data_IF_694624282990
#
_entry.id   IF_694624282990
#
_cell.length_a   1.000
_cell.length_b   1.000
_cell.length_c   1.000
_cell.angle_alpha   90.00
_cell.angle_beta   90.00
_cell.angle_gamma   90.00
#
_symmetry.space_group_name_H-M   'P 1'
#
loop_
_entity.id
_entity.type
_entity.pdbx_description
1 polymer ?
#
# COMPACT_ATOMS: atom_id res chain seq x y z
N UNK A 1 108.36 -23.58 27.75
CA UNK A 1 108.92 -22.72 26.56
C UNK A 1 108.10 -23.24 25.56
N UNK A 2 107.66 -24.50 25.15
CA UNK A 2 106.86 -25.48 24.82
C UNK A 2 105.60 -24.95 24.22
N UNK A 3 104.79 -24.45 25.62
CA UNK A 3 103.48 -24.19 25.78
C UNK A 3 103.16 -22.69 25.31
N UNK A 4 103.62 -21.86 25.49
CA UNK A 4 103.57 -20.40 25.03
C UNK A 4 103.74 -20.25 24.13
N UNK A 5 104.29 -20.82 22.93
CA UNK A 5 104.51 -21.04 21.39
C UNK A 5 103.41 -21.39 21.14
N UNK A 6 102.48 -22.49 21.47
CA UNK A 6 101.31 -22.66 21.20
C UNK A 6 100.17 -21.86 21.39
N UNK A 7 100.50 -21.68 22.59
CA UNK A 7 99.14 -20.48 22.84
C UNK A 7 99.32 -19.05 22.14
N UNK A 8 100.64 -18.31 21.70
CA UNK A 8 100.55 -17.65 20.99
C UNK A 8 100.23 -17.70 19.38
N UNK A 9 100.13 -19.31 19.15
CA UNK A 9 100.17 -19.84 17.79
C UNK A 9 98.54 -19.42 17.75
N UNK A 10 97.72 -19.68 19.15
CA UNK A 10 96.26 -20.07 18.96
C UNK A 10 95.63 -18.89 19.06
N UNK A 11 95.99 -17.58 19.47
CA UNK A 11 96.13 -16.35 19.59
C UNK A 11 95.91 -15.70 18.32
N UNK A 12 96.66 -15.71 17.23
CA UNK A 12 97.02 -15.38 16.27
C UNK A 12 95.84 -15.62 15.31
N UNK A 13 95.50 -16.93 15.33
CA UNK A 13 94.80 -17.88 14.73
C UNK A 13 93.58 -17.61 14.93
N UNK A 14 92.75 -17.14 15.95
CA UNK A 14 91.64 -16.73 16.78
C UNK A 14 91.58 -15.02 16.54
N UNK A 15 92.75 -14.00 16.50
CA UNK A 15 92.64 -12.27 15.60
C UNK A 15 92.42 -12.86 13.99
N UNK A 16 93.23 -13.62 13.61
CA UNK A 16 92.71 -14.04 11.75
C UNK A 16 91.57 -14.03 11.55
N UNK A 17 90.96 -14.81 12.43
CA UNK A 17 89.39 -15.57 12.34
C UNK A 17 88.73 -14.14 12.67
N UNK A 18 88.90 -13.28 13.88
CA UNK A 18 88.05 -12.26 13.95
C UNK A 18 88.07 -11.14 13.29
N UNK A 19 89.37 -10.89 12.52
CA UNK A 19 89.30 -10.08 11.17
C UNK A 19 87.89 -10.46 10.27
N UNK A 20 88.57 -11.68 10.15
CA UNK A 20 87.35 -12.29 8.46
C UNK A 20 85.82 -12.45 9.02
N UNK A 21 85.81 -12.36 10.23
CA UNK A 21 84.05 -12.29 10.27
C UNK A 21 83.77 -10.51 10.71
N UNK A 22 84.68 -9.93 11.19
CA UNK A 22 84.21 -8.74 11.25
C UNK A 22 84.08 -8.21 9.85
N UNK A 23 85.07 -8.60 8.77
CA UNK A 23 84.74 -8.38 7.47
C UNK A 23 83.41 -8.40 6.86
N UNK A 24 83.27 -10.24 7.09
CA UNK A 24 82.23 -10.39 6.34
C UNK A 24 80.73 -9.99 7.13
N UNK A 25 80.72 -9.03 8.87
CA UNK A 25 79.51 -8.12 9.17
C UNK A 25 79.57 -7.04 8.54
N UNK A 26 80.85 -6.46 8.03
CA UNK A 26 80.64 -5.41 7.60
C UNK A 26 80.12 -5.87 6.12
N UNK A 27 80.43 -6.66 5.28
CA UNK A 27 79.91 -6.67 3.71
C UNK A 27 78.09 -7.21 4.00
N UNK A 28 77.81 -7.71 5.15
CA UNK A 28 76.43 -8.16 5.53
C UNK A 28 75.47 -7.33 5.85
N UNK A 29 76.02 -5.77 6.99
CA UNK A 29 75.70 -4.92 6.97
C UNK A 29 75.48 -3.98 5.74
N UNK A 30 76.06 -3.89 4.70
CA UNK A 30 76.25 -3.11 3.99
C UNK A 30 75.70 -3.38 2.80
N UNK A 31 75.12 -5.19 2.40
CA UNK A 31 74.03 -5.49 1.31
C UNK A 31 72.81 -5.41 1.85
N UNK A 32 72.58 -5.26 3.57
CA UNK A 32 71.36 -5.44 4.33
C UNK A 32 71.14 -3.86 4.18
N UNK A 33 71.71 -2.78 4.05
CA UNK A 33 71.52 -1.14 4.15
C UNK A 33 70.83 -1.22 2.52
N UNK A 34 71.75 -1.69 1.07
CA UNK A 34 71.29 -1.53 -0.10
C UNK A 34 69.67 -2.20 -0.19
N UNK A 35 69.64 -3.66 0.08
CA UNK A 35 68.41 -4.09 0.03
C UNK A 35 67.31 -3.14 0.96
N UNK A 36 67.37 -2.87 1.97
CA UNK A 36 66.86 -1.50 2.13
C UNK A 36 66.22 -0.45 1.45
N UNK A 37 67.66 -0.19 1.24
CA UNK A 37 66.94 1.31 0.29
C UNK A 37 66.61 0.99 -0.64
N UNK A 38 66.83 -0.08 -1.82
CA UNK A 38 65.86 -0.76 -2.35
C UNK A 38 64.71 -0.85 -2.30
N UNK A 39 64.19 -1.74 -1.68
CA UNK A 39 63.08 -1.62 -0.94
C UNK A 39 62.42 -0.48 -0.52
N UNK A 40 63.05 0.29 0.43
CA UNK A 40 62.09 1.83 0.13
C UNK A 40 61.48 2.56 -1.05
N UNK A 41 62.35 2.55 -1.76
CA UNK A 41 62.29 3.03 -2.88
C UNK A 41 61.10 2.20 -3.57
N UNK A 42 61.10 0.60 -3.93
CA UNK A 42 60.21 0.50 -4.34
C UNK A 42 58.83 0.44 -4.02
N UNK A 43 58.69 0.75 -2.53
CA UNK A 43 57.77 1.00 -1.68
C UNK A 43 57.14 2.50 -1.97
N UNK A 44 57.98 3.43 -2.54
CA UNK A 44 57.69 5.13 -2.66
C UNK A 44 56.84 4.69 -4.17
N UNK A 45 57.60 3.98 -5.17
CA UNK A 45 57.24 3.69 -6.41
C UNK A 45 55.81 3.83 -6.74
N UNK A 46 55.51 2.43 -5.89
CA UNK A 46 53.99 1.60 -4.99
C UNK A 46 52.50 3.08 -4.82
N UNK A 47 53.12 3.65 -4.05
CA UNK A 47 52.34 4.42 -3.06
C UNK A 47 51.55 5.52 -3.88
N UNK A 48 52.34 5.80 -4.86
CA UNK A 48 51.25 7.22 -5.82
C UNK A 48 50.60 6.70 -6.49
N UNK A 49 50.89 5.57 -7.73
CA UNK A 49 49.50 4.74 -8.01
C UNK A 49 48.91 4.30 -7.27
N UNK A 50 49.46 3.95 -6.52
CA UNK A 50 48.17 3.13 -5.54
C UNK A 50 47.00 4.18 -5.01
N UNK A 51 47.23 4.75 -4.53
CA UNK A 51 46.85 6.40 -3.54
C UNK A 51 46.04 6.74 -5.34
N UNK A 52 46.21 7.25 -6.41
CA UNK A 52 45.74 7.25 -7.73
C UNK A 52 44.48 6.72 -8.02
N UNK A 53 45.02 5.20 -7.66
CA UNK A 53 43.94 3.66 -8.06
C UNK A 53 42.53 3.73 -7.15
N UNK A 54 43.28 3.87 -5.96
CA UNK A 54 42.44 4.03 -4.52
C UNK A 54 41.08 5.35 -5.17
N UNK A 55 41.26 6.40 -5.72
CA UNK A 55 40.58 7.60 -5.58
C UNK A 55 39.96 7.91 -6.97
N UNK A 56 40.66 7.30 -7.74
CA UNK A 56 39.58 6.93 -8.85
C UNK A 56 38.29 5.97 -8.65
N UNK A 57 38.76 5.04 -8.24
CA UNK A 57 37.44 3.47 -7.39
C UNK A 57 36.91 4.33 -6.40
N UNK A 58 37.04 5.40 -5.60
CA UNK A 58 35.89 5.87 -4.85
C UNK A 58 35.10 6.92 -5.37
N UNK A 59 35.76 7.46 -6.86
CA UNK A 59 35.15 8.48 -7.81
C UNK A 59 33.95 7.52 -8.47
N UNK A 60 34.27 6.58 -8.94
CA UNK A 60 33.82 5.62 -10.07
C UNK A 60 32.46 4.57 -9.04
N UNK A 61 32.78 4.57 -7.76
CA UNK A 61 31.47 4.29 -7.01
C UNK A 61 30.66 5.46 -6.58
N UNK A 62 30.99 6.16 -6.04
CA UNK A 62 30.08 7.35 -6.10
C UNK A 62 29.61 7.98 -7.20
N UNK A 63 29.97 7.79 -8.26
CA UNK A 63 29.21 8.61 -9.47
C UNK A 63 28.15 7.23 -9.66
N UNK A 64 28.42 6.33 -9.54
CA UNK A 64 27.57 5.10 -9.60
C UNK A 64 26.45 4.84 -8.25
N UNK A 65 26.89 5.06 -7.35
CA UNK A 65 25.52 5.39 -6.27
C UNK A 65 24.94 6.61 -6.44
N UNK A 66 25.24 8.25 -6.77
CA UNK A 66 24.75 8.83 -7.20
C UNK A 66 23.70 8.85 -8.46
N UNK A 67 24.46 8.11 -9.21
CA UNK A 67 23.29 7.59 -10.41
C UNK A 67 22.03 6.97 -10.13
N UNK A 68 22.44 5.99 -9.47
CA UNK A 68 21.33 4.67 -8.67
C UNK A 68 20.13 5.68 -7.97
N UNK A 69 21.30 6.63 -7.20
CA UNK A 69 19.94 7.32 -6.47
C UNK A 69 18.92 8.37 -7.30
N UNK A 70 19.12 8.41 -8.43
CA UNK A 70 18.79 9.58 -9.02
C UNK A 70 17.48 8.83 -9.60
N UNK A 71 17.90 7.71 -10.11
CA UNK A 71 17.20 6.36 -10.98
C UNK A 71 15.84 6.05 -9.98
N UNK A 72 16.21 5.80 -8.55
CA UNK A 72 15.11 5.43 -7.64
C UNK A 72 14.48 6.73 -7.12
N UNK A 73 14.99 8.18 -7.30
CA UNK A 73 13.86 8.99 -7.16
C UNK A 73 12.82 9.44 -7.92
N UNK A 74 13.59 8.94 -9.46
CA UNK A 74 12.39 8.95 -10.78
C UNK A 74 11.67 8.34 -10.73
N UNK A 75 11.79 6.94 -10.27
CA UNK A 75 10.94 5.67 -9.62
C UNK A 75 10.19 5.98 -9.23
N UNK A 76 10.35 6.46 -7.73
CA UNK A 76 9.75 6.84 -6.53
C UNK A 76 8.45 8.07 -7.11
N UNK A 77 8.86 8.85 -8.06
CA UNK A 77 7.94 9.87 -8.54
C UNK A 77 7.09 8.85 -9.70
N UNK A 78 7.62 8.40 -10.20
CA UNK A 78 6.63 7.85 -11.17
C UNK A 78 5.61 6.68 -10.49
N UNK A 79 6.04 5.81 -9.45
CA UNK A 79 4.83 5.21 -8.71
C UNK A 79 3.77 6.18 -8.45
N UNK A 80 4.08 7.02 -7.16
CA UNK A 80 3.42 8.15 -6.69
C UNK A 80 2.63 9.02 -7.62
N UNK A 81 2.78 8.98 -9.01
CA UNK A 81 1.67 9.63 -9.87
C UNK A 81 0.98 8.53 -10.76
N UNK A 82 1.52 7.17 -10.41
CA UNK A 82 0.55 5.69 -10.92
C UNK A 82 -0.36 5.42 -10.24
N UNK A 83 -0.01 5.97 -8.70
CA UNK A 83 -1.05 5.65 -7.08
C UNK A 83 -1.90 6.54 -7.35
N UNK A 84 -1.85 7.72 -7.71
CA UNK A 84 -2.78 8.95 -7.16
C UNK A 84 -3.59 8.74 -8.48
N UNK A 85 -3.35 8.29 -9.38
CA UNK A 85 -4.18 7.71 -11.19
C UNK A 85 -4.45 6.94 -10.95
N UNK A 86 -4.41 5.89 -10.11
CA UNK A 86 -4.94 4.44 -10.13
C UNK A 86 -6.05 4.88 -8.70
N UNK A 87 -5.78 5.51 -7.47
CA UNK A 87 -6.90 6.21 -6.72
C UNK A 87 -7.81 6.52 -6.84
N UNK A 88 -7.78 8.04 -8.14
CA UNK A 88 -8.95 8.57 -8.26
C UNK A 88 -9.87 7.61 -9.86
N UNK A 89 -9.14 6.96 -10.54
CA UNK A 89 -9.90 5.78 -10.86
C UNK A 89 -11.09 4.74 -10.32
N UNK A 90 -10.07 4.83 -9.32
CA UNK A 90 -10.83 3.52 -8.53
C UNK A 90 -11.92 3.91 -7.79
N UNK A 91 -12.08 5.08 -7.20
CA UNK A 91 -13.20 6.21 -6.69
C UNK A 91 -14.11 6.83 -7.80
N UNK A 92 -13.61 7.16 -9.13
CA UNK A 92 -14.49 7.04 -9.81
C UNK A 92 -15.09 5.84 -10.35
N UNK A 93 -14.47 4.23 -10.00
CA UNK A 93 -15.11 2.93 -10.23
C UNK A 93 -16.44 2.92 -9.46
N UNK A 94 -16.08 3.21 -8.00
CA UNK A 94 -16.84 3.41 -6.89
C UNK A 94 -17.90 4.14 -6.98
N UNK A 95 -17.75 4.87 -7.53
CA UNK A 95 -19.04 6.32 -7.42
C UNK A 95 -20.33 5.29 -8.97
N UNK A 96 -19.27 5.02 -9.84
CA UNK A 96 -19.79 4.64 -11.09
C UNK A 96 -20.46 3.05 -10.45
N UNK A 97 -19.78 2.41 -9.98
CA UNK A 97 -20.56 1.05 -9.12
C UNK A 97 -22.11 1.16 -7.89
N UNK A 98 -21.91 2.31 -7.37
CA UNK A 98 -22.84 2.92 -6.29
C UNK A 98 -24.27 3.28 -7.30
N UNK A 99 -23.85 3.81 -8.83
CA UNK A 99 -25.04 4.72 -9.47
C UNK A 99 -25.43 2.71 -10.20
N UNK A 100 -24.83 1.72 -10.09
CA UNK A 100 -24.86 0.81 -11.07
C UNK A 100 -25.80 -0.17 -10.30
N UNK A 101 -25.50 -0.32 -8.90
CA UNK A 101 -26.85 -1.35 -8.28
C UNK A 101 -26.82 -0.26 -6.85
N UNK A 102 -27.57 0.30 -6.78
CA UNK A 102 -27.95 0.83 -5.33
C UNK A 102 -28.54 -0.31 -3.88
N UNK A 103 -28.21 -0.56 -3.05
CA UNK A 103 -27.91 -0.96 -1.89
C UNK A 103 -29.44 -0.93 -1.43
N UNK A 104 -30.41 -0.28 -2.13
CA UNK A 104 -31.73 -0.23 -1.74
C UNK A 104 -32.58 -1.35 -2.54
N UNK A 105 -31.82 -1.37 -3.65
CA UNK A 105 -32.55 -2.33 -4.68
C UNK A 105 -33.00 -3.67 -4.31
N UNK A 106 -34.60 -4.17 -4.32
CA UNK A 106 -34.81 -5.54 -4.34
C UNK A 106 -35.05 -5.78 -5.80
N UNK A 107 -34.57 -7.12 -5.95
CA UNK A 107 -35.29 -7.86 -7.37
C UNK A 107 -36.96 -8.18 -6.56
N UNK A 108 -37.79 -7.86 -7.24
CA UNK A 108 -38.81 -8.13 -7.94
C UNK A 108 -39.59 -9.31 -7.14
N UNK A 109 -38.42 -10.21 -8.01
CA UNK A 109 -38.84 -12.14 -7.69
C UNK A 109 -38.86 -12.36 -6.42
N UNK A 110 -37.66 -11.28 -5.24
CA UNK A 110 -38.18 -11.29 -3.40
C UNK A 110 -39.00 -11.10 -3.11
N UNK A 111 -39.58 -10.11 -3.63
CA UNK A 111 -41.10 -9.69 -3.53
C UNK A 111 -41.98 -10.32 -3.36
N UNK A 112 -43.11 -11.50 -2.42
CA UNK A 112 -44.52 -12.06 -2.85
C UNK A 112 -45.36 -10.98 -2.31
N UNK A 113 -46.04 -10.98 -3.07
CA UNK A 113 -47.62 -9.66 -2.80
C UNK A 113 -48.39 -10.65 -2.89
N UNK A 114 -49.22 -10.06 -1.52
CA UNK A 114 -50.74 -10.85 -1.44
C UNK A 114 -51.77 -10.17 -1.88
N UNK A 115 -53.05 -10.70 -1.86
CA UNK A 115 -54.20 -10.28 -1.62
C UNK A 115 -54.61 -9.53 -0.41
N UNK A 116 -53.86 -9.13 0.27
CA UNK A 116 -53.93 -8.11 1.28
C UNK A 116 -53.96 -7.03 0.79
N UNK A 117 -55.31 -5.89 0.57
CA UNK A 117 -55.24 -4.51 0.34
C UNK A 117 -55.05 -3.92 1.58
N UNK A 118 -54.39 -2.76 2.15
CA UNK A 118 -53.95 -1.98 3.27
C UNK A 118 -54.89 -0.71 2.95
N UNK A 119 -54.56 -0.14 1.70
CA UNK A 119 -54.76 1.38 1.04
C UNK A 119 -54.48 1.63 -0.10
N UNK A 120 -54.96 2.94 -0.49
CA UNK A 120 -55.11 3.61 -1.66
C UNK A 120 -54.70 5.00 -1.28
N UNK A 121 -53.58 5.61 -2.31
CA UNK A 121 -53.53 7.43 -2.40
C UNK A 121 -53.85 7.77 -3.30
N UNK A 122 -53.16 8.83 -3.95
CA UNK A 122 -52.96 9.59 -4.76
C UNK A 122 -51.46 9.15 -5.41
N UNK A 123 -50.88 8.48 -4.74
CA UNK A 123 -49.29 8.05 -5.53
C UNK A 123 -49.64 5.87 -5.46
N UNK A 124 -50.62 5.59 -5.28
CA UNK A 124 -50.43 4.14 -5.70
C UNK A 124 -51.36 4.04 -4.85
N UNK A 125 -51.57 2.17 -4.61
CA UNK A 125 -52.08 1.30 -4.16
C UNK A 125 -51.25 0.73 -3.11
N UNK A 126 -51.65 -0.02 -1.61
CA UNK A 126 -50.71 -0.26 -0.61
C UNK A 126 -51.36 -1.73 -0.30
N UNK A 127 -50.08 -2.71 -0.73
CA UNK A 127 -50.57 -3.89 -0.45
C UNK A 127 -49.62 -4.84 0.96
N UNK A 128 -49.99 -5.77 1.63
CA UNK A 128 -49.10 -6.49 2.25
C UNK A 128 -48.48 -7.49 1.84
N UNK A 129 -47.45 -7.40 1.58
CA UNK A 129 -46.28 -8.58 0.94
C UNK A 129 -45.17 -9.67 1.87
N UNK A 130 -44.75 -10.60 1.53
CA UNK A 130 -43.74 -11.30 1.85
C UNK A 130 -42.26 -10.82 1.82
N UNK A 131 -41.00 -10.24 2.24
CA UNK A 131 -40.02 -10.25 2.07
C UNK A 131 -38.89 -11.36 2.84
N UNK A 132 -37.99 -11.74 2.43
CA UNK A 132 -36.88 -12.51 3.25
C UNK A 132 -38.20 -13.60 4.66
N UNK A 133 -39.03 -13.77 3.97
CA UNK A 133 -40.11 -14.26 5.28
C UNK A 133 -41.32 -13.41 5.90
N UNK A 134 -40.36 -12.73 6.58
CA UNK A 134 -41.03 -11.23 6.59
C UNK A 134 -42.21 -10.42 6.23
N UNK A 135 -43.43 -10.33 6.97
CA UNK A 135 -44.55 -9.85 6.38
C UNK A 135 -44.14 -8.20 6.24
N UNK A 136 -44.67 -7.70 5.30
CA UNK A 136 -43.92 -6.27 4.92
C UNK A 136 -44.88 -5.15 3.83
N UNK A 137 -45.34 -3.88 4.44
CA UNK A 137 -45.92 -3.02 3.32
C UNK A 137 -45.25 -3.17 2.15
N UNK A 138 -46.28 -3.18 1.04
CA UNK A 138 -45.63 -2.79 -0.25
C UNK A 138 -46.42 -1.77 -1.15
N UNK A 139 -45.95 -0.85 -1.41
CA UNK A 139 -46.49 0.32 -2.02
C UNK A 139 -46.19 0.36 -3.46
N UNK A 140 -47.29 -0.14 -4.11
CA UNK A 140 -47.43 -0.21 -5.84
C UNK A 140 -47.26 1.33 -6.54
N UNK A 141 -46.29 2.03 -7.29
CA UNK A 141 -46.61 3.59 -7.39
C UNK A 141 -47.09 3.03 -9.14
N UNK A 142 -48.47 3.98 -9.18
CA UNK A 142 -48.59 3.87 -10.53
C UNK A 142 -47.92 4.64 -11.61
N UNK A 143 -47.65 3.77 -12.86
CA UNK A 143 -46.84 4.48 -14.11
C UNK A 143 -47.34 5.49 -14.10
N UNK A 144 -48.35 6.28 -14.15
CA UNK A 144 -48.62 7.86 -14.55
C UNK A 144 -47.98 8.57 -13.82
N UNK A 145 -46.87 8.53 -12.75
CA UNK A 145 -46.43 9.15 -11.81
C UNK A 145 -45.08 9.30 -12.60
N UNK A 146 -44.42 8.43 -13.05
CA UNK A 146 -43.12 8.09 -13.35
C UNK A 146 -42.82 8.62 -15.05
N UNK A 147 -42.70 9.81 -15.12
CA UNK A 147 -42.18 10.67 -16.11
C UNK A 147 -40.36 10.33 -15.96
N UNK A 148 -40.05 10.05 -17.03
CA UNK A 148 -38.61 10.42 -16.72
C UNK A 148 -37.40 11.31 -16.13
N UNK A 149 -38.70 12.83 -15.68
CA UNK A 149 -37.84 13.41 -14.68
C UNK A 149 -38.51 13.10 -13.21
N UNK A 150 -39.10 11.74 -13.25
CA UNK A 150 -39.71 11.54 -11.84
C UNK A 150 -38.83 10.32 -11.40
N UNK A 151 -38.33 9.68 -12.02
CA UNK A 151 -37.50 8.42 -12.41
C UNK A 151 -36.43 9.28 -11.37
N UNK A 152 -35.76 9.70 -11.93
CA UNK A 152 -34.20 10.68 -10.97
C UNK A 152 -35.12 11.00 -9.25
N UNK A 153 -36.16 11.87 -9.34
CA UNK A 153 -36.52 12.03 -7.98
C UNK A 153 -36.81 10.85 -7.22
N UNK A 154 -37.06 9.80 -8.04
CA UNK A 154 -37.41 8.24 -7.29
C UNK A 154 -36.27 8.06 -6.48
N UNK A 155 -35.18 7.68 -7.37
CA UNK A 155 -34.12 7.20 -7.38
C UNK A 155 -33.41 8.18 -6.20
N UNK A 156 -33.53 9.43 -6.08
CA UNK A 156 -32.92 10.48 -5.45
C UNK A 156 -33.47 10.20 -3.73
N UNK A 157 -34.93 9.89 -3.80
CA UNK A 157 -35.96 9.42 -2.47
C UNK A 157 -35.19 8.08 -1.72
N UNK A 158 -35.09 7.26 -2.66
CA UNK A 158 -34.42 6.01 -2.36
C UNK A 158 -33.57 5.83 -1.41
N UNK A 159 -32.24 6.49 -2.70
CA UNK A 159 -31.17 6.81 -1.88
C UNK A 159 -31.30 7.93 -0.44
N UNK A 160 -32.12 8.83 -0.12
CA UNK A 160 -32.54 9.01 1.24
C UNK A 160 -32.65 7.82 2.37
N UNK A 161 -34.22 7.89 1.73
CA UNK A 161 -34.71 6.38 2.61
C UNK A 161 -33.98 5.32 3.30
N UNK A 162 -33.11 4.86 2.01
CA UNK A 162 -32.15 3.59 2.07
C UNK A 162 -30.93 4.39 3.48
N UNK A 163 -30.79 5.67 3.54
CA UNK A 163 -29.66 6.10 5.00
C UNK A 163 -30.35 6.72 6.35
N UNK A 164 -31.79 5.89 6.35
CA UNK A 164 -32.58 6.58 7.69
C UNK A 164 -32.83 5.65 8.36
N UNK A 165 -32.28 5.60 9.21
CA UNK A 165 -32.71 4.52 10.33
C UNK A 165 -32.86 5.17 11.94
N UNK A 166 -34.02 5.49 12.14
CA UNK A 166 -34.56 5.66 13.82
C UNK A 166 -35.57 5.20 14.35
N UNK A 167 -35.89 5.09 15.75
CA UNK A 167 -37.21 4.43 16.11
C UNK A 167 -38.44 4.89 15.79
N UNK A 168 -38.24 6.51 15.26
CA UNK A 168 -39.64 7.42 15.10
C UNK A 168 -39.64 7.54 13.50
N UNK A 169 -39.08 6.31 12.65
CA UNK A 169 -39.18 6.80 11.18
C UNK A 169 -40.02 5.54 10.92
N UNK A 170 -40.30 5.41 9.78
CA UNK A 170 -41.04 4.11 8.64
C UNK A 170 -39.74 3.72 8.31
N UNK A 171 -39.26 2.15 8.90
CA UNK A 171 -38.46 1.48 8.25
C UNK A 171 -38.59 1.09 7.11
N UNK A 172 -37.59 1.81 6.15
CA UNK A 172 -37.46 1.62 4.85
C UNK A 172 -36.81 0.30 4.68
N UNK A 173 -37.09 -0.42 3.49
CA UNK A 173 -36.65 -1.72 3.66
C UNK A 173 -35.75 -1.52 2.19
N UNK A 174 -36.18 -1.48 0.95
CA UNK A 174 -35.83 -1.62 -0.45
C UNK A 174 -37.30 -0.71 -1.35
N UNK A 175 -36.34 -1.20 -2.70
CA UNK A 175 -37.22 -0.64 -3.88
C UNK A 175 -37.41 -1.59 -5.04
N UNK A 176 -38.24 -1.37 -6.17
CA UNK A 176 -37.35 -2.14 -7.57
C UNK A 176 -37.37 -1.49 -7.98
N UNK A 177 -36.54 -1.94 -9.42
CA UNK A 177 -36.26 -0.49 -10.52
C UNK A 177 -36.04 -1.29 -11.74
N UNK A 178 -37.31 -2.48 -12.17
CA UNK A 178 -37.57 -2.91 -12.95
C UNK A 178 -38.55 -2.12 -13.86
N UNK A 179 -38.67 -3.10 -15.11
CA UNK A 179 -39.56 -2.35 -16.05
C UNK A 179 -41.09 -2.39 -15.75
N UNK A 180 -41.18 -2.84 -14.93
CA UNK A 180 -42.86 -3.27 -14.07
C UNK A 180 -43.09 -1.78 -12.63
N UNK A 181 -43.93 -1.95 -12.69
CA UNK A 181 -44.54 -0.82 -11.64
C UNK A 181 -43.89 -0.58 -10.25
N UNK A 182 -43.14 0.17 -9.97
CA UNK A 182 -42.09 0.16 -9.02
C UNK A 182 -42.83 -0.10 -7.39
N UNK A 183 -42.02 -1.05 -7.11
CA UNK A 183 -42.57 -1.39 -5.55
C UNK A 183 -41.95 -0.63 -4.90
N UNK A 184 -42.38 0.05 -3.70
CA UNK A 184 -41.51 0.37 -2.18
C UNK A 184 -42.30 -0.16 -0.99
N UNK A 185 -41.25 -0.91 -0.76
CA UNK A 185 -41.21 -1.93 0.65
C UNK A 185 -40.63 -1.56 1.93
N UNK A 186 -41.34 -1.35 3.20
CA UNK A 186 -41.28 -1.08 4.48
C UNK A 186 -41.65 -1.81 5.12
N UNK A 187 -41.68 -1.80 6.52
CA UNK A 187 -42.20 -2.41 7.68
C UNK A 187 -43.43 -2.28 7.44
N UNK A 188 -43.70 -3.88 7.73
CA UNK A 188 -45.54 -3.45 8.42
C UNK A 188 -46.12 -2.72 9.80
N UNK A 189 -46.97 -2.11 9.49
CA UNK A 189 -47.59 -1.33 10.72
C UNK A 189 -48.51 -1.76 10.93
N UNK A 190 -49.51 -1.82 12.32
CA UNK A 190 -50.47 -2.86 12.55
C UNK A 190 -51.83 -1.80 12.26
N UNK A 191 -51.30 -0.61 12.12
CA UNK A 191 -52.34 0.96 11.98
C UNK A 191 -51.86 2.23 11.38
N UNK A 192 -52.85 2.85 10.88
CA UNK A 192 -52.16 4.18 10.38
C UNK A 192 -52.71 5.10 11.93
N UNK A 193 -52.23 6.58 12.42
CA UNK A 193 -52.85 7.07 13.44
C UNK A 193 -54.04 7.42 12.75
N UNK A 194 -54.71 8.04 11.62
CA UNK A 194 -55.48 8.21 10.76
C UNK A 194 -56.63 7.12 11.13
N UNK A 195 -56.30 6.29 10.88
CA UNK A 195 -57.39 5.11 11.06
C UNK A 195 -58.05 5.19 12.28
N UNK A 196 -56.62 4.97 13.37
CA UNK A 196 -57.12 4.36 15.06
C UNK A 196 -57.85 6.25 15.51
N UNK A 197 -57.75 7.32 14.91
CA UNK A 197 -58.62 8.35 15.39
C UNK A 197 -60.04 8.12 14.61
N UNK A 198 -60.02 7.85 13.46
CA UNK A 198 -61.73 7.88 12.98
C UNK A 198 -62.26 6.86 13.75
N UNK A 199 -61.73 5.63 14.39
CA UNK A 199 -62.18 4.52 15.10
C UNK A 199 -62.63 5.10 16.61
N UNK A 200 -61.87 6.11 17.15
CA UNK A 200 -61.86 6.62 18.32
C UNK A 200 -62.48 8.17 17.84
N UNK A 201 -63.72 7.70 17.82
CA UNK A 201 -64.51 8.70 17.87
C UNK A 201 -64.35 10.23 19.19
N UNK A 202 -63.76 10.76 19.04
CA UNK A 202 -63.08 11.68 20.53
C UNK A 202 -64.40 12.08 21.20
N UNK A 203 -65.19 11.46 22.26
CA UNK A 203 -66.18 11.75 23.14
C UNK A 203 -65.27 12.80 24.76
#
# INVERSE_FOLDING_TARGET
>A
MVQVTHLQAELREKELRETKLHEQLRKKEQLEENLRKQSAKMEQQLTNPRGQMQERNERLRDNQVTALRQQLEEKDQEINEFETTLSAAQDELCEHQRQQSPEWFISRDHIQLTSKFLGKGGWGSVVEGKFCGCSVEVKQIHELILSPHHCKLFEREMNIASRCRHPCLLHFIGATNDEGDPLFVTELMETSLRTLLEQRALS
#
